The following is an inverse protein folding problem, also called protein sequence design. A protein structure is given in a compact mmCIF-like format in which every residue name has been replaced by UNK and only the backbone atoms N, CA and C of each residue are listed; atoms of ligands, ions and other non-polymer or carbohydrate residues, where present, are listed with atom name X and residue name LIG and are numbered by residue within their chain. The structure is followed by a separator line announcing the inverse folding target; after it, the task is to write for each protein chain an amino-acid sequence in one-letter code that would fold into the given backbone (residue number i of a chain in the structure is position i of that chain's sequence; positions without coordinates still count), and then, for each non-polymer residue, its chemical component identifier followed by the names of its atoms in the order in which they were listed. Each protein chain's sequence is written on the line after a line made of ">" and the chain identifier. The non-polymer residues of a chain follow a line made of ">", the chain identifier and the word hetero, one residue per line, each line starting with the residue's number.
data_IF_517507850698
#
_entry.id   IF_517507850698
#
_cell.length_a   1.000
_cell.length_b   1.000
_cell.length_c   1.000
_cell.angle_alpha   90.00
_cell.angle_beta   90.00
_cell.angle_gamma   90.00
#
_symmetry.space_group_name_H-M   'P 1'
#
loop_
_entity.id
_entity.type
_entity.pdbx_description
1 polymer ?
#
# COMPACT_ATOMS: atom_id res chain seq x y z
N UNK A 1 -13.11 30.15 5.67
CA UNK A 1 -12.65 28.60 4.64
C UNK A 1 -12.11 27.87 5.65
N UNK A 2 -12.38 26.54 5.77
CA UNK A 2 -12.01 25.36 6.35
C UNK A 2 -10.66 25.33 5.67
N UNK A 3 -9.99 25.28 6.84
CA UNK A 3 -7.90 25.10 5.94
C UNK A 3 -7.70 23.91 6.07
N UNK A 4 -8.05 23.02 5.04
CA UNK A 4 -8.14 21.48 4.50
C UNK A 4 -7.13 21.59 3.16
N UNK A 5 -5.78 21.34 3.59
CA UNK A 5 -5.12 21.14 2.31
C UNK A 5 -5.88 20.61 0.99
N UNK A 6 -6.31 21.15 -0.04
CA UNK A 6 -7.16 20.51 -1.21
C UNK A 6 -5.59 19.83 -2.38
N UNK A 7 -5.77 18.64 -2.24
CA UNK A 7 -4.75 17.96 -2.70
C UNK A 7 -5.28 17.90 -4.38
N UNK A 8 -4.61 18.46 -5.27
CA UNK A 8 -4.86 18.25 -6.81
C UNK A 8 -4.96 16.74 -7.32
N UNK A 9 -5.60 16.27 -7.38
CA UNK A 9 -5.70 15.23 -7.95
C UNK A 9 -5.50 15.19 -9.57
N UNK A 10 -4.71 14.56 -9.99
CA UNK A 10 -4.60 14.62 -11.88
C UNK A 10 -5.48 13.25 -12.26
N UNK A 11 -5.46 13.06 -13.35
CA UNK A 11 -6.15 12.07 -13.99
C UNK A 11 -5.56 10.58 -14.12
N UNK A 12 -3.94 10.58 -14.05
CA UNK A 12 -3.23 9.44 -13.61
C UNK A 12 -3.42 8.96 -12.23
N UNK A 13 -3.28 10.01 -11.10
CA UNK A 13 -3.99 9.41 -9.32
C UNK A 13 -5.28 8.79 -9.67
N UNK A 14 -6.30 9.28 -10.54
CA UNK A 14 -7.40 8.89 -10.47
C UNK A 14 -7.25 7.32 -10.98
N UNK A 15 -6.40 6.97 -11.98
CA UNK A 15 -6.42 5.95 -12.75
C UNK A 15 -5.47 4.86 -11.22
N UNK A 16 -4.41 5.24 -10.97
CA UNK A 16 -3.71 4.32 -10.17
C UNK A 16 -4.77 4.33 -8.81
N UNK A 17 -5.73 5.12 -8.18
CA UNK A 17 -6.27 4.68 -7.06
C UNK A 17 -7.55 3.87 -7.53
N UNK A 18 -8.27 4.09 -8.50
CA UNK A 18 -9.10 3.37 -9.55
C UNK A 18 -8.79 1.83 -10.15
N UNK A 19 -7.48 2.04 -10.29
CA UNK A 19 -6.55 0.46 -10.67
C UNK A 19 -7.48 -0.91 -10.22
N UNK A 20 -7.89 -1.94 -10.64
CA UNK A 20 -8.79 -3.20 -10.03
C UNK A 20 -7.38 -3.88 -10.06
N UNK A 21 -7.31 -4.43 -8.89
CA UNK A 21 -5.76 -5.57 -8.80
C UNK A 21 -6.22 -6.27 -7.59
N UNK A 22 -5.34 -7.10 -7.14
CA UNK A 22 -5.57 -7.98 -5.65
C UNK A 22 -4.95 -8.01 -4.49
N UNK A 23 -4.09 -6.18 -5.12
CA UNK A 23 -4.00 -5.04 -3.84
C UNK A 23 -4.82 -3.98 -4.72
N UNK A 24 -5.71 -3.34 -3.67
CA UNK A 24 -6.18 -2.09 -4.14
C UNK A 24 -5.33 -1.31 -3.04
N UNK A 25 -4.98 -0.04 -3.49
CA UNK A 25 -4.30 0.88 -2.85
C UNK A 25 -5.67 1.80 -1.77
N UNK A 26 -5.66 2.01 -0.49
CA UNK A 26 -5.60 2.66 0.23
C UNK A 26 -6.08 4.05 0.04
N UNK A 27 -7.26 4.86 0.46
CA UNK A 27 -7.34 6.22 0.02
C UNK A 27 -6.08 7.08 0.39
N UNK A 28 -5.62 6.70 1.94
CA UNK A 28 -4.37 7.64 1.94
C UNK A 28 -2.93 6.74 1.71
N UNK A 29 -2.97 6.44 0.72
CA UNK A 29 -1.36 6.24 -0.11
C UNK A 29 -0.83 7.03 -0.47
N UNK A 30 0.90 7.09 0.37
CA UNK A 30 1.78 7.84 -0.03
C UNK A 30 1.70 7.84 -1.73
N UNK A 31 1.86 6.55 -2.69
CA UNK A 31 1.71 6.78 -3.63
C UNK A 31 1.35 7.08 -5.02
N UNK A 32 0.46 8.17 -4.27
CA UNK A 32 -0.50 9.04 -5.31
C UNK A 32 0.59 10.60 -5.32
N UNK A 33 1.43 10.97 -4.54
CA UNK A 33 2.38 11.98 -4.22
C UNK A 33 3.45 11.31 -5.06
N UNK A 34 3.94 10.16 -5.14
CA UNK A 34 5.27 9.66 -6.10
C UNK A 34 4.70 9.25 -6.93
N UNK A 35 3.61 8.82 -7.88
CA UNK A 35 3.04 9.24 -8.92
C UNK A 35 3.43 10.53 -9.64
N UNK A 36 3.15 11.42 -9.42
CA UNK A 36 2.55 12.81 -9.34
C UNK A 36 4.18 13.39 -9.57
N UNK A 37 5.54 12.92 -8.91
CA UNK A 37 6.70 13.07 -9.18
C UNK A 37 7.28 12.32 -10.20
N UNK A 38 6.77 11.46 -11.13
CA UNK A 38 7.27 10.54 -11.99
C UNK A 38 6.53 10.62 -13.08
N UNK A 39 7.44 10.37 -14.60
CA UNK A 39 7.00 9.86 -15.92
C UNK A 39 6.73 8.41 -16.11
N UNK A 40 6.00 7.41 -15.55
CA UNK A 40 5.70 6.18 -15.68
C UNK A 40 6.23 5.47 -17.03
N UNK A 41 5.78 6.46 -18.40
CA UNK A 41 5.19 5.77 -19.74
C UNK A 41 7.06 5.48 -19.53
N UNK A 42 7.90 6.33 -19.40
CA UNK A 42 9.75 6.14 -19.43
C UNK A 42 10.34 4.96 -18.63
N UNK A 43 9.66 4.73 -17.25
CA UNK A 43 10.69 4.59 -15.90
C UNK A 43 10.11 2.39 -16.25
N UNK A 44 8.77 2.75 -16.55
CA UNK A 44 8.67 1.01 -16.85
C UNK A 44 9.49 0.14 -17.40
N UNK A 45 10.20 0.23 -18.98
CA UNK A 45 10.96 -0.07 -19.81
C UNK A 45 12.36 -0.45 -18.86
N UNK A 46 12.69 0.74 -17.92
CA UNK A 46 14.32 0.58 -16.70
C UNK A 46 14.02 -0.22 -15.75
N UNK A 47 12.56 -0.64 -15.34
CA UNK A 47 12.44 -1.70 -13.82
C UNK A 47 13.27 -2.69 -13.91
N UNK A 48 13.68 -3.43 -14.97
CA UNK A 48 14.46 -4.59 -15.01
C UNK A 48 16.14 -4.16 -14.66
N UNK A 49 16.46 -2.95 -15.02
CA UNK A 49 17.59 -2.31 -15.20
C UNK A 49 17.73 -1.94 -13.36
N UNK A 50 16.32 -1.19 -13.14
CA UNK A 50 16.85 -0.95 -11.52
C UNK A 50 16.61 -2.40 -10.44
N UNK A 51 15.49 -2.99 -10.93
CA UNK A 51 15.56 -4.60 -9.90
C UNK A 51 16.83 -5.40 -9.72
N UNK A 52 17.12 -5.09 -11.01
CA UNK A 52 18.83 -6.23 -10.85
C UNK A 52 19.85 -5.62 -9.98
N UNK A 53 19.61 -4.19 -9.99
CA UNK A 53 20.62 -3.09 -9.27
C UNK A 53 20.63 -3.06 -7.77
N UNK A 54 18.91 -2.55 -7.62
CA UNK A 54 18.58 -2.64 -6.30
C UNK A 54 18.87 -4.42 -5.67
N UNK A 55 18.59 -5.31 -6.33
CA UNK A 55 18.95 -6.71 -5.79
C UNK A 55 20.47 -7.16 -5.46
N UNK A 56 21.45 -6.96 -6.31
CA UNK A 56 22.58 -6.85 -6.16
C UNK A 56 23.33 -5.96 -4.84
N UNK A 57 22.68 -4.74 -4.06
CA UNK A 57 22.75 -3.95 -3.12
C UNK A 57 22.33 -4.91 -2.03
N UNK A 58 21.62 -5.80 -1.63
CA UNK A 58 20.96 -6.35 -0.47
C UNK A 58 20.05 -5.49 0.58
N UNK A 59 19.21 -5.43 0.46
CA UNK A 59 18.76 -4.11 1.49
C UNK A 59 19.61 -3.07 2.29
N UNK A 60 21.10 -3.04 1.35
CA UNK A 60 22.03 -1.35 1.74
C UNK A 60 21.12 -0.42 1.68
N UNK A 61 20.74 -0.03 2.93
CA UNK A 61 20.24 1.69 3.44
C UNK A 61 21.33 2.74 2.45
N UNK A 62 20.59 3.56 2.20
CA UNK A 62 21.20 4.39 1.09
C UNK A 62 20.70 5.59 1.39
N UNK A 63 22.08 6.89 1.21
CA UNK A 63 21.14 8.35 1.20
C UNK A 63 20.86 8.84 -0.08
N UNK A 64 20.14 10.56 0.22
CA UNK A 64 20.27 10.81 -0.68
C UNK A 64 20.96 11.15 -1.88
N UNK A 65 22.16 11.31 -1.97
CA UNK A 65 23.29 11.58 -2.75
C UNK A 65 23.38 10.06 -3.19
N UNK A 66 23.46 9.05 -2.63
CA UNK A 66 23.88 7.73 -3.31
C UNK A 66 22.41 7.34 -4.27
N UNK A 67 21.44 8.05 -4.31
CA UNK A 67 19.96 7.68 -4.54
C UNK A 67 19.49 8.25 -5.96
N UNK A 68 20.51 10.02 -5.39
CA UNK A 68 20.55 10.72 -7.03
C UNK A 68 21.69 10.03 -7.78
N UNK A 69 22.42 9.07 -7.28
CA UNK A 69 23.59 8.41 -8.28
C UNK A 69 22.99 7.17 -9.04
N UNK A 70 22.42 6.56 -8.33
CA UNK A 70 21.37 5.12 -8.61
C UNK A 70 20.52 5.55 -9.87
N UNK A 71 19.78 7.18 -9.54
CA UNK A 71 18.94 7.05 -10.45
C UNK A 71 19.70 7.73 -11.78
N UNK A 72 21.04 8.21 -11.76
CA UNK A 72 21.47 9.34 -12.64
C UNK A 72 21.48 10.55 -12.82
N UNK A 73 20.96 10.99 -11.85
CA UNK A 73 19.83 12.84 -11.68
C UNK A 73 21.13 13.26 -10.84
N UNK A 74 20.65 14.60 -11.43
CA UNK A 74 21.37 15.59 -9.91
C UNK A 74 20.58 15.73 -8.38
N UNK A 75 20.89 16.28 -7.79
CA UNK A 75 20.44 16.35 -6.16
C UNK A 75 19.28 17.51 -6.47
N UNK A 76 18.02 17.12 -6.21
CA UNK A 76 16.94 18.45 -6.45
C UNK A 76 15.91 18.38 -5.23
N UNK A 77 14.92 19.11 -5.01
CA UNK A 77 13.77 19.44 -4.07
C UNK A 77 13.24 18.07 -4.94
N UNK A 78 12.82 17.98 -6.11
CA UNK A 78 11.64 16.63 -6.07
C UNK A 78 12.07 15.16 -5.96
N UNK A 79 13.40 15.08 -6.01
CA UNK A 79 14.08 14.13 -5.56
C UNK A 79 14.39 13.97 -4.28
N UNK A 80 14.43 15.04 -3.16
CA UNK A 80 14.32 15.28 -2.01
C UNK A 80 13.06 14.57 -1.51
N UNK A 81 12.00 15.22 -1.91
CA UNK A 81 10.67 15.13 -1.78
C UNK A 81 9.84 13.34 -1.82
N UNK A 82 10.94 12.91 -3.16
CA UNK A 82 10.79 11.49 -3.77
C UNK A 82 11.12 10.74 -2.68
N UNK A 83 12.50 11.17 -2.40
CA UNK A 83 13.36 9.84 -1.09
C UNK A 83 12.73 10.10 0.61
N UNK A 84 12.34 11.22 0.45
CA UNK A 84 11.19 11.30 2.40
C UNK A 84 9.99 10.45 2.60
N UNK A 85 9.66 9.50 1.07
CA UNK A 85 8.51 9.17 1.16
C UNK A 85 9.53 7.69 1.74
N UNK A 86 10.41 6.95 1.54
CA UNK A 86 10.77 5.95 1.83
C UNK A 86 11.54 5.96 3.26
N UNK A 87 11.72 7.88 3.56
CA UNK A 87 13.12 7.69 4.87
C UNK A 87 12.35 7.26 6.15
N UNK A 88 12.64 6.04 6.49
CA UNK A 88 12.13 5.58 8.18
C UNK A 88 12.62 6.25 9.50
N UNK A 89 14.07 7.36 8.75
CA UNK A 89 14.63 7.37 10.48
C UNK A 89 14.53 9.38 10.06
N UNK A 90 14.01 9.85 8.86
CA UNK A 90 14.22 11.52 9.50
C UNK A 90 15.22 12.12 9.13
N UNK A 91 15.41 13.68 9.38
CA UNK A 91 17.29 14.07 8.97
C UNK A 91 17.98 13.47 8.89
N UNK A 92 18.52 12.65 8.20
CA UNK A 92 20.00 12.24 7.85
C UNK A 92 19.69 10.73 7.42
N UNK A 93 18.49 10.35 7.14
CA UNK A 93 17.74 9.42 6.98
C UNK A 93 17.85 8.43 5.51
N UNK A 94 17.84 7.57 5.70
CA UNK A 94 18.21 5.98 4.81
C UNK A 94 16.90 5.40 3.91
N UNK A 95 16.92 5.04 2.57
CA UNK A 95 16.11 4.31 1.95
C UNK A 95 16.43 3.03 1.90
N UNK A 96 15.90 1.66 1.60
CA UNK A 96 16.13 0.60 0.43
C UNK A 96 15.79 1.15 -0.67
N UNK A 97 16.74 0.54 -1.74
CA UNK A 97 16.12 0.51 -2.91
C UNK A 97 15.62 -0.11 -3.46
N UNK A 98 14.93 -0.93 -2.97
CA UNK A 98 14.41 -1.93 -3.35
C UNK A 98 12.46 -1.93 -2.73
N UNK A 99 13.00 -0.81 -2.08
CA UNK A 99 11.46 -0.34 -1.77
C UNK A 99 10.83 0.92 -3.02
N UNK A 100 12.08 1.47 -3.51
CA UNK A 100 11.90 2.58 -4.77
C UNK A 100 11.31 1.62 -5.69
N UNK A 101 11.70 0.27 -6.05
CA UNK A 101 11.57 -0.09 -7.39
C UNK A 101 10.39 -0.83 -7.35
N UNK A 102 9.94 -0.79 -5.88
CA UNK A 102 8.68 -2.05 -5.45
C UNK A 102 7.57 -1.02 -6.37
N UNK A 103 7.80 0.62 -5.23
CA UNK A 103 6.63 1.70 -5.38
C UNK A 103 6.88 1.86 -7.24
N UNK A 104 7.76 2.14 -7.43
CA UNK A 104 7.86 2.41 -8.98
C UNK A 104 7.39 1.12 -10.00
N UNK A 105 7.38 0.21 -9.62
CA UNK A 105 6.71 -1.11 -10.75
C UNK A 105 5.12 -0.89 -9.91
N UNK A 106 4.37 -0.47 -8.60
CA UNK A 106 3.13 -0.47 -8.88
C UNK A 106 2.65 1.02 -9.61
N UNK A 107 3.64 1.98 -9.52
CA UNK A 107 2.89 3.05 -10.82
C UNK A 107 2.98 3.20 -11.63
N UNK A 108 4.08 2.05 -12.15
CA UNK A 108 4.13 2.02 -14.29
C UNK A 108 3.41 0.88 -14.29
N UNK A 109 2.79 -0.14 -12.97
CA UNK A 109 1.96 -1.28 -13.64
C UNK A 109 0.66 -1.21 -12.87
N UNK A 110 -0.09 -0.57 -12.54
CA UNK A 110 -1.24 -0.36 -11.23
C UNK A 110 -1.95 -1.71 -11.25
N UNK A 111 -2.08 -2.07 -12.42
CA UNK A 111 -2.96 -3.50 -12.60
C UNK A 111 -2.93 -4.48 -12.41
N UNK A 112 -1.28 -4.70 -12.16
CA UNK A 112 -0.43 -5.78 -12.37
C UNK A 112 0.36 -6.20 -11.15
N UNK A 113 -0.56 -6.16 -9.96
CA UNK A 113 -0.63 -6.31 -9.05
C UNK A 113 0.73 -7.92 -8.31
N UNK A 114 0.23 -8.61 -8.92
CA UNK A 114 0.80 -10.10 -9.05
C UNK A 114 2.71 -9.86 -9.83
N UNK A 115 2.38 -9.07 -10.47
CA UNK A 115 4.17 -8.90 -11.20
C UNK A 115 4.63 -8.30 -10.44
N UNK A 116 4.20 -6.91 -9.25
CA UNK A 116 5.01 -6.22 -9.10
C UNK A 116 5.62 -7.28 -7.60
N UNK A 117 4.07 -7.74 -6.96
CA UNK A 117 5.02 -9.20 -5.86
C UNK A 117 6.03 -9.86 -6.72
N UNK A 118 6.02 -10.74 -7.13
CA UNK A 118 6.61 -11.38 -7.92
C UNK A 118 8.18 -10.46 -8.22
N UNK A 119 8.06 -9.39 -8.77
CA UNK A 119 9.67 -8.87 -8.87
C UNK A 119 10.04 -8.20 -7.40
N UNK A 120 9.41 -8.05 -6.17
CA UNK A 120 10.00 -7.70 -4.71
C UNK A 120 10.53 -9.05 -4.79
N UNK A 121 9.52 -10.30 -4.84
CA UNK A 121 10.20 -12.04 -4.40
C UNK A 121 12.02 -12.24 -4.84
N UNK A 122 11.88 -11.51 -6.02
CA UNK A 122 12.77 -10.95 -6.96
C UNK A 122 14.24 -10.85 -6.08
N UNK A 123 13.74 -9.62 -5.67
CA UNK A 123 14.81 -8.46 -5.00
C UNK A 123 15.04 -8.88 -3.27
N UNK A 124 13.92 -9.49 -3.10
CA UNK A 124 13.99 -10.14 -1.85
C UNK A 124 14.34 -11.32 -0.84
N UNK A 125 13.83 -12.05 -2.05
CA UNK A 125 14.11 -13.57 -1.82
C UNK A 125 15.37 -14.10 -1.74
N UNK A 126 15.66 -14.99 -1.15
CA UNK A 126 16.90 -16.14 -0.82
C UNK A 126 17.82 -16.22 -1.95
N UNK A 127 19.17 -16.24 -2.17
CA UNK A 127 19.56 -16.90 -2.97
C UNK A 127 19.66 -18.14 -3.39
N UNK A 128 19.32 -19.08 -2.48
CA UNK A 128 19.30 -20.64 -2.32
C UNK A 128 17.76 -21.14 -2.88
N UNK A 129 16.56 -20.47 -2.72
CA UNK A 129 14.82 -20.57 -3.24
C UNK A 129 14.03 -19.82 -3.03
N UNK A 130 14.77 -18.28 -3.21
CA UNK A 130 14.07 -17.32 -3.50
C UNK A 130 12.58 -17.20 -2.39
N UNK A 131 12.81 -17.97 -1.44
CA UNK A 131 11.93 -17.45 -0.08
C UNK A 131 12.38 -15.84 0.68
N UNK A 132 11.17 -15.53 1.06
CA UNK A 132 11.11 -14.58 2.08
C UNK A 132 10.67 -14.48 3.30
N UNK A 133 11.16 -13.94 4.62
CA UNK A 133 10.92 -14.00 6.01
C UNK A 133 9.73 -12.98 6.42
N UNK A 134 9.32 -12.62 7.32
CA UNK A 134 7.77 -12.34 7.49
C UNK A 134 8.08 -10.57 7.45
N UNK A 135 9.33 -9.90 7.99
CA UNK A 135 9.57 -8.75 8.05
C UNK A 135 9.78 -8.14 6.65
N UNK A 136 10.49 -9.02 5.51
CA UNK A 136 10.93 -8.96 3.95
C UNK A 136 9.51 -8.88 3.64
N UNK A 137 8.37 -9.96 3.41
CA UNK A 137 7.01 -9.68 3.10
C UNK A 137 6.00 -8.51 3.57
N UNK A 138 6.56 -7.69 4.93
CA UNK A 138 6.07 -6.67 5.59
C UNK A 138 6.42 -5.32 4.90
N UNK A 139 7.95 -5.30 4.45
CA UNK A 139 8.39 -4.10 4.01
C UNK A 139 7.69 -4.42 2.41
N UNK A 140 7.97 -5.48 1.66
CA UNK A 140 6.95 -5.39 0.56
C UNK A 140 5.83 -4.88 0.05
N UNK A 141 5.06 -5.44 1.47
CA UNK A 141 3.39 -4.83 1.14
C UNK A 141 3.24 -3.98 1.69
N UNK A 142 3.81 -3.03 2.45
CA UNK A 142 3.91 -1.75 3.16
C UNK A 142 4.32 -0.78 2.09
N UNK A 143 4.91 -1.07 1.09
CA UNK A 143 6.00 -0.05 -0.20
C UNK A 143 4.70 -0.42 -0.91
N UNK A 144 3.86 -1.63 -1.16
CA UNK A 144 3.28 -1.81 -2.17
C UNK A 144 1.79 -0.72 -2.25
N UNK A 145 1.36 -0.88 -0.80
CA UNK A 145 0.49 -0.25 -0.19
C UNK A 145 0.70 1.46 -0.40
N UNK A 146 1.68 1.65 -0.39
CA UNK A 146 2.32 2.74 0.53
C UNK A 146 2.00 3.38 1.59
N UNK A 147 1.69 2.52 2.45
CA UNK A 147 1.23 2.84 4.02
C UNK A 147 2.42 2.91 4.96
N UNK A 148 2.51 3.30 6.43
CA UNK A 148 3.43 3.38 6.97
C UNK A 148 3.50 2.60 7.83
N UNK A 149 2.67 1.81 7.97
CA UNK A 149 2.31 0.59 8.88
C UNK A 149 1.83 -0.31 8.52
N UNK A 150 2.08 -1.71 8.87
CA UNK A 150 1.24 -2.93 8.23
C UNK A 150 1.56 -3.98 8.98
N UNK A 151 0.23 -4.79 9.90
CA UNK A 151 0.99 -5.83 10.32
C UNK A 151 0.44 -7.70 9.42
N UNK A 152 1.54 -7.93 9.06
CA UNK A 152 1.45 -9.26 8.16
C UNK A 152 1.16 -10.79 8.85
N UNK A 153 1.46 -10.68 9.86
CA UNK A 153 1.49 -11.82 10.71
C UNK A 153 0.74 -13.47 10.61
N UNK A 154 -0.73 -12.51 10.45
CA UNK A 154 -1.79 -13.51 10.39
C UNK A 154 -2.15 -13.92 8.87
N UNK A 155 -1.36 -13.24 8.08
CA UNK A 155 -1.38 -13.37 6.69
C UNK A 155 0.16 -14.01 6.10
N UNK A 156 0.63 -13.56 6.71
CA UNK A 156 1.98 -14.49 6.87
C UNK A 156 1.98 -16.03 7.09
N UNK A 157 1.41 -16.32 8.42
CA UNK A 157 0.93 -17.73 9.14
C UNK A 157 0.03 -18.03 8.32
N UNK A 158 -0.97 -17.74 7.74
CA UNK A 158 -2.11 -18.09 6.35
C UNK A 158 -0.96 -18.56 5.18
N UNK A 159 -0.21 -18.15 4.81
CA UNK A 159 0.68 -18.47 3.68
C UNK A 159 1.41 -19.84 4.22
N UNK A 160 2.24 -19.58 4.94
CA UNK A 160 3.19 -20.45 5.57
C UNK A 160 2.43 -21.77 6.33
N UNK A 161 1.59 -22.27 5.83
CA UNK A 161 0.61 -23.37 6.60
C UNK A 161 1.95 -24.62 7.25
N UNK A 162 2.97 -24.75 6.42
CA UNK A 162 4.14 -26.03 6.55
C UNK A 162 4.91 -25.17 7.96
N UNK A 163 4.46 -24.29 7.88
CA UNK A 163 5.60 -23.57 9.56
C UNK A 163 6.97 -23.62 8.87
N UNK A 164 7.04 -23.88 7.68
CA UNK A 164 8.40 -23.07 7.42
C UNK A 164 9.64 -21.90 7.89
N UNK A 165 8.59 -21.02 8.40
CA UNK A 165 9.16 -19.52 8.73
C UNK A 165 9.85 -19.05 7.70
N UNK A 166 9.45 -19.14 6.58
CA UNK A 166 9.48 -18.24 4.85
C UNK A 166 8.18 -18.66 3.99
N UNK A 167 8.07 -18.23 2.94
CA UNK A 167 7.35 -18.01 2.00
C UNK A 167 8.35 -18.17 0.99
N UNK A 168 7.65 -18.75 -0.09
CA UNK A 168 8.07 -18.51 -1.83
C UNK A 168 7.14 -17.97 -2.51
N UNK A 169 7.16 -17.31 -3.39
CA UNK A 169 6.30 -16.28 -4.98
C UNK A 169 4.91 -17.55 -5.26
N UNK A 170 5.45 -18.60 -5.19
CA UNK A 170 4.44 -20.20 -5.64
C UNK A 170 3.10 -19.86 -4.06
N UNK A 171 4.07 -20.18 -2.73
CA UNK A 171 2.98 -19.99 -1.58
C UNK A 171 1.84 -18.74 -2.19
N UNK A 172 2.75 -17.85 -1.61
CA UNK A 172 1.90 -16.32 -2.26
C UNK A 172 0.80 -16.62 -3.32
N UNK A 173 1.23 -16.69 -4.36
CA UNK A 173 0.57 -17.02 -5.30
C UNK A 173 -0.73 -17.56 -5.39
N UNK A 174 -0.53 -18.92 -4.79
CA UNK A 174 -1.60 -19.49 -4.20
C UNK A 174 -2.70 -19.50 -3.14
N UNK A 175 -1.97 -18.63 -2.69
CA UNK A 175 -2.71 -18.14 -1.74
C UNK A 175 -3.63 -16.84 -1.84
N UNK A 176 -2.85 -15.69 -2.91
CA UNK A 176 -3.66 -15.15 -3.77
C UNK A 176 -5.08 -15.41 -4.44
N UNK A 177 -4.61 -16.29 -5.09
CA UNK A 177 -5.73 -17.48 -6.09
C UNK A 177 -7.18 -17.79 -5.47
N UNK A 178 -6.28 -18.29 -3.80
CA UNK A 178 -7.76 -18.41 -3.10
C UNK A 178 -8.79 -17.72 -2.23
N UNK A 179 -8.30 -16.42 -2.31
CA UNK A 179 -8.44 -15.55 -1.10
C UNK A 179 -8.18 -14.27 -2.18
N UNK A 180 -8.78 -14.04 -3.09
CA UNK A 180 -8.86 -12.90 -3.98
C UNK A 180 -9.02 -11.49 -3.77
N UNK A 181 -9.87 -11.27 -2.51
CA UNK A 181 -10.10 -10.27 -1.58
C UNK A 181 -9.19 -10.21 -0.85
N UNK A 182 -7.92 -11.04 0.11
CA UNK A 182 -7.41 -11.04 1.03
C UNK A 182 -6.84 -8.84 1.48
N UNK A 183 -6.11 -8.84 0.02
CA UNK A 183 -5.95 -7.05 0.48
C UNK A 183 -7.07 -5.85 1.23
N UNK A 184 -8.21 -6.56 1.30
CA UNK A 184 -9.43 -5.58 2.11
C UNK A 184 -9.14 -5.90 3.43
N UNK A 185 -8.84 -7.21 3.76
CA UNK A 185 -8.48 -7.50 5.38
C UNK A 185 -6.91 -6.92 5.71
N UNK A 186 -6.21 -6.99 5.07
CA UNK A 186 -4.78 -6.24 5.50
C UNK A 186 -4.81 -4.59 5.68
N UNK A 187 -5.42 -3.77 4.62
CA UNK A 187 -5.71 -2.81 4.90
C UNK A 187 -6.62 -2.39 5.65
N UNK A 188 -7.64 -3.03 6.49
CA UNK A 188 -8.11 -2.90 7.67
C UNK A 188 -8.14 -2.00 9.20
N UNK A 189 -8.02 -0.72 8.85
CA UNK A 189 -7.30 -0.03 10.26
C UNK A 189 -8.33 -0.13 11.00
N UNK A 190 -7.81 -0.47 12.26
CA UNK A 190 -8.93 -1.06 13.79
C UNK A 190 -9.76 0.02 13.80
N UNK A 191 -10.90 0.18 13.80
CA UNK A 191 -12.37 0.61 13.45
C UNK A 191 -11.68 1.96 14.46
N UNK A 192 -11.35 3.11 14.75
CA UNK A 192 -11.26 4.20 15.83
C UNK A 192 -12.10 3.73 16.86
N UNK A 193 -12.21 4.10 18.12
CA UNK A 193 -12.75 3.99 19.22
C UNK A 193 -13.99 4.95 18.55
N UNK A 194 -15.40 4.96 18.60
CA UNK A 194 -16.26 6.06 18.23
C UNK A 194 -16.36 6.74 19.36
N UNK A 195 -16.09 8.01 19.82
CA UNK A 195 -16.46 8.83 20.61
C UNK A 195 -17.94 9.08 21.03
N UNK A 196 -18.61 8.25 21.76
CA UNK A 196 -19.45 8.31 22.79
C UNK A 196 -19.54 9.79 22.59
N UNK A 197 -20.54 10.30 21.82
CA UNK A 197 -20.62 11.73 21.57
C UNK A 197 -21.96 12.46 20.93
N UNK A 198 -23.25 12.11 21.29
CA UNK A 198 -24.12 12.75 20.62
C UNK A 198 -24.51 13.47 19.47
N UNK A 199 -25.44 12.86 18.56
CA UNK A 199 -26.72 13.72 18.12
C UNK A 199 -27.84 12.33 18.08
N UNK A 200 -28.78 12.90 19.19
CA UNK A 200 -30.36 12.37 18.91
C UNK A 200 -31.11 13.71 18.24
N UNK A 201 -32.06 13.64 17.65
CA UNK A 201 -32.74 14.34 16.82
C UNK A 201 -32.62 14.76 15.73
N UNK A 202 -32.72 14.21 14.42
CA UNK A 202 -33.50 14.56 13.51
C UNK A 202 -34.09 13.50 13.00
N UNK A 203 -35.69 13.20 13.45
CA UNK A 203 -36.52 12.96 12.44
C UNK A 203 -37.39 14.09 12.28
N UNK A 204 -37.56 13.83 10.49
CA UNK A 204 -38.97 15.03 10.31
C UNK A 204 -39.99 14.23 10.29
N UNK A 205 -41.43 15.23 11.55
CA UNK A 205 -42.20 15.16 11.61
C UNK A 205 -43.48 15.08 10.56
N UNK A 206 -43.97 13.98 10.13
CA UNK A 206 -45.61 14.50 9.20
C UNK A 206 -46.58 13.94 10.19
N UNK A 207 -47.14 15.56 10.58
CA UNK A 207 -49.13 15.05 11.03
C UNK A 207 -49.53 14.54 9.96
N UNK A 208 -50.74 13.96 10.11
CA UNK A 208 -51.74 14.21 11.21
C UNK A 208 -52.71 13.16 10.74
N UNK A 209 -53.77 12.50 11.49
CA UNK A 209 -55.01 12.58 11.73
C UNK A 209 -55.70 10.94 12.27
N UNK A 210 -56.74 10.83 13.26
CA UNK A 210 -57.49 10.35 13.19
C UNK A 210 -57.58 9.88 15.10
N UNK A 211 -57.26 10.44 16.43
CA UNK A 211 -58.53 10.00 17.01
C UNK A 211 -59.05 8.93 17.44
N UNK A 212 -58.65 8.56 18.67
CA UNK A 212 -59.62 7.63 19.98
C UNK A 212 -60.13 6.04 19.88
N UNK A 213 -60.05 5.59 21.19
CA UNK A 213 -59.45 4.63 21.39
C UNK A 213 -60.69 3.51 21.74
N UNK A 214 -60.37 1.67 22.06
CA UNK A 214 -61.04 1.29 23.19
C UNK A 214 -60.81 -0.15 23.50
N UNK A 215 -60.29 -0.76 24.37
CA UNK A 215 -60.26 -1.96 24.79
C UNK A 215 -60.48 -3.02 24.16
N UNK A 216 -59.94 -4.49 24.22
CA UNK A 216 -60.48 -5.52 25.07
C UNK A 216 -59.32 -6.44 25.36
N UNK A 217 -59.52 -7.24 25.93
CA UNK A 217 -58.67 -8.94 26.45
C UNK A 217 -59.60 -9.63 25.78
N UNK A 218 -58.43 -10.96 25.47
CA UNK A 218 -59.32 -12.32 25.44
C UNK A 218 -59.25 -12.90 24.08
N UNK A 219 -58.40 -13.91 23.64
CA UNK A 219 -58.23 -15.00 23.87
C UNK A 219 -57.04 -15.58 24.17
#
# INVERSE_FOLDING_TARGET
>A
ALGVSVTDYTFEDCQLALAEGQLRLPADTCLLEFAGLLKPEKLEKDLDKYSESAKMRRGERIGLSEFAAYLEVPVSDTLEDMFSLFDESGAGGKMDLREYVVALSVVCRPSQTLDTIQLAFQMYGSPEDGSIEEDELSCILRTALGVAELNVTDLFRAIDQEEKGKITFTDFSRFAEMFPDFAEDCTQTPPAPTPNGFCTDFSPEDSDFGRKPSHKKLD
#
